data_IF_124637501789
#
_entry.id   IF_124637501789
#
_cell.length_a   1.000
_cell.length_b   1.000
_cell.length_c   1.000
_cell.angle_alpha   90.00
_cell.angle_beta   90.00
_cell.angle_gamma   90.00
#
_symmetry.space_group_name_H-M   'P 1'
#
loop_
_entity.id
_entity.type
_entity.pdbx_description
1 polymer ?
#
# COMPACT_ATOMS: atom_id res chain seq x y z
N UNK A 1 -22.12 6.61 1.64
CA UNK A 1 -21.76 5.58 2.36
C UNK A 1 -20.26 4.99 1.43
N UNK A 2 -19.27 5.32 1.49
CA UNK A 2 -18.09 4.88 0.81
C UNK A 2 -16.84 5.47 1.43
N UNK A 3 -16.95 5.57 2.90
CA UNK A 3 -15.91 5.59 3.53
C UNK A 3 -15.55 4.41 4.72
N UNK A 4 -16.30 2.80 4.68
CA UNK A 4 -15.54 1.97 5.39
C UNK A 4 -14.64 1.29 4.37
N UNK A 5 -14.84 1.14 2.79
CA UNK A 5 -13.68 0.43 2.17
C UNK A 5 -12.38 0.94 2.28
N UNK A 6 -11.55 -0.19 2.89
CA UNK A 6 -10.08 -0.02 3.06
C UNK A 6 -9.67 -0.34 1.57
N UNK A 7 -8.16 0.55 1.56
CA UNK A 7 -7.80 0.46 -0.22
C UNK A 7 -6.38 -0.95 -0.13
N UNK A 8 -6.97 -1.49 -1.30
CA UNK A 8 -6.06 -2.59 -1.62
C UNK A 8 -4.89 -2.43 -2.42
N UNK A 9 -3.98 -3.21 -2.11
CA UNK A 9 -2.70 -2.37 -2.87
C UNK A 9 -1.85 -3.38 -3.11
N UNK A 10 -1.82 -4.17 -4.35
CA UNK A 10 -1.57 -5.24 -4.54
C UNK A 10 0.52 -5.30 -4.80
N UNK A 11 0.98 -5.98 -4.01
CA UNK A 11 2.79 -6.05 -3.54
C UNK A 11 2.99 -7.42 -4.64
N UNK A 12 4.20 -6.88 -5.36
CA UNK A 12 4.91 -8.07 -5.73
C UNK A 12 6.38 -8.02 -6.12
N UNK A 13 7.06 -9.05 -5.82
CA UNK A 13 8.58 -9.18 -6.29
C UNK A 13 8.62 -9.20 -7.83
N UNK A 14 9.73 -8.69 -8.58
CA UNK A 14 9.74 -9.20 -9.42
C UNK A 14 11.32 -8.51 -10.28
N UNK A 15 12.03 -9.19 -10.87
CA UNK A 15 13.05 -8.97 -11.41
C UNK A 15 13.81 -7.92 -10.10
N UNK A 16 13.85 -8.39 -9.18
CA UNK A 16 14.90 -7.53 -8.03
C UNK A 16 14.41 -6.49 -7.16
N UNK A 17 13.16 -6.04 -8.09
CA UNK A 17 12.31 -5.28 -7.54
C UNK A 17 11.09 -5.34 -6.84
N UNK A 18 10.59 -4.53 -5.46
CA UNK A 18 9.35 -4.27 -4.76
C UNK A 18 8.98 -3.65 -5.23
N UNK A 19 7.68 -3.96 -5.67
CA UNK A 19 6.28 -3.13 -6.16
C UNK A 19 5.03 -3.45 -5.70
N UNK A 20 4.42 -1.72 -5.45
CA UNK A 20 3.34 -1.72 -4.94
C UNK A 20 2.15 -1.03 -6.02
N UNK A 21 1.39 -1.59 -6.40
CA UNK A 21 -0.27 -0.94 -6.96
C UNK A 21 -1.08 -1.07 -6.99
N UNK A 22 -2.00 0.46 -6.34
CA UNK A 22 -2.99 0.86 -5.51
C UNK A 22 -3.96 1.27 -7.24
N UNK A 23 -5.36 0.26 -7.38
CA UNK A 23 -5.87 0.99 -7.98
C UNK A 23 -7.76 1.15 -7.25
N UNK A 24 -7.62 2.79 -6.90
CA UNK A 24 -8.51 3.15 -6.46
C UNK A 24 -9.19 3.67 -6.90
N UNK A 25 -10.88 3.99 -7.27
CA UNK A 25 -11.38 4.58 -8.08
C UNK A 25 -11.78 6.08 -7.96
N UNK A 26 -11.18 6.57 -6.25
CA UNK A 26 -11.22 7.51 -5.58
C UNK A 26 -9.98 8.46 -5.71
N UNK A 27 -9.21 8.39 -5.52
CA UNK A 27 -7.64 8.57 -5.76
C UNK A 27 -7.00 8.47 -6.95
N UNK A 28 -7.18 7.41 -8.47
CA UNK A 28 -6.73 6.54 -9.44
C UNK A 28 -5.34 6.09 -9.43
N UNK A 29 -5.33 5.37 -10.07
CA UNK A 29 -4.02 4.21 -10.20
C UNK A 29 -2.60 4.76 -9.59
N UNK A 30 -2.15 4.36 -8.95
CA UNK A 30 -0.40 4.24 -8.03
C UNK A 30 0.15 3.13 -8.13
N UNK A 31 1.39 3.17 -8.64
CA UNK A 31 2.31 2.34 -8.83
C UNK A 31 3.47 2.83 -8.16
N UNK A 32 4.29 1.73 -7.65
CA UNK A 32 5.41 2.14 -6.76
C UNK A 32 6.60 1.27 -7.48
N UNK A 33 8.04 1.34 -7.49
CA UNK A 33 8.88 -0.07 -7.48
C UNK A 33 10.16 0.50 -6.88
N UNK A 34 10.47 -0.31 -6.61
CA UNK A 34 11.93 -0.16 -5.63
C UNK A 34 12.79 -1.37 -5.34
N UNK A 35 13.90 -1.34 -5.33
CA UNK A 35 14.93 -2.15 -5.19
C UNK A 35 15.21 -2.60 -3.45
N UNK A 36 14.66 -2.38 -2.74
CA UNK A 36 14.22 -2.38 -1.66
C UNK A 36 13.05 -2.23 -0.82
N UNK A 37 12.17 -3.14 0.10
CA UNK A 37 11.02 -3.17 -0.14
C UNK A 37 10.74 -2.02 1.17
N UNK A 38 11.45 -1.50 2.37
CA UNK A 38 11.14 -0.78 2.71
C UNK A 38 10.84 0.87 2.38
N UNK A 39 11.51 0.95 1.50
CA UNK A 39 11.54 2.22 0.66
C UNK A 39 9.95 2.05 -0.20
N UNK A 40 10.29 0.92 -1.15
CA UNK A 40 8.60 0.86 -1.55
C UNK A 40 7.44 1.06 -1.27
N UNK A 41 7.74 0.44 -0.18
CA UNK A 41 6.44 0.63 1.34
C UNK A 41 6.45 2.00 1.87
N UNK A 42 6.96 2.28 2.27
CA UNK A 42 6.82 4.34 2.97
C UNK A 42 6.64 5.13 1.31
N UNK A 43 6.93 4.51 0.34
CA UNK A 43 6.65 5.07 -0.62
C UNK A 43 5.15 5.52 -1.30
N UNK A 44 4.85 4.19 -1.15
CA UNK A 44 3.39 3.95 -1.36
C UNK A 44 2.18 4.71 -0.61
N UNK A 45 2.87 3.99 0.87
CA UNK A 45 1.99 5.17 2.12
C UNK A 45 1.92 6.61 1.99
N UNK A 46 3.32 7.05 1.94
CA UNK A 46 3.42 8.61 1.70
C UNK A 46 2.27 8.79 0.44
N UNK A 47 2.23 8.50 -0.78
CA UNK A 47 1.82 8.84 -2.14
C UNK A 47 0.20 8.74 -1.81
N UNK A 48 -0.38 7.18 -1.42
CA UNK A 48 -1.32 7.41 -0.89
C UNK A 48 -2.37 8.54 0.27
N UNK A 49 -1.42 8.41 0.97
CA UNK A 49 -1.36 9.90 1.92
C UNK A 49 -1.83 10.65 1.26
N UNK A 50 -1.11 11.42 0.40
CA UNK A 50 -1.05 12.99 -0.74
C UNK A 50 -2.08 12.76 -1.16
N UNK A 51 -2.66 11.92 -1.91
CA UNK A 51 -3.47 11.68 -2.76
C UNK A 51 -4.80 11.39 -1.75
N UNK A 52 -5.17 11.25 -1.03
CA UNK A 52 -6.00 11.00 0.08
C UNK A 52 -6.39 12.49 0.88
N UNK A 53 -5.13 13.00 1.03
CA UNK A 53 -5.62 14.61 1.40
C UNK A 53 -6.17 15.45 0.68
N UNK A 54 -5.31 15.40 -0.65
CA UNK A 54 -5.79 16.26 -1.96
C UNK A 54 -7.49 16.04 -2.07
N UNK A 55 -7.73 14.83 -1.89
CA UNK A 55 -9.31 14.68 -2.10
C UNK A 55 -9.89 14.75 -1.27
N UNK A 56 -10.12 14.31 0.07
CA UNK A 56 -11.08 14.49 1.32
C UNK A 56 -10.57 15.67 2.61
N UNK A 57 -9.63 16.64 2.11
CA UNK A 57 -9.15 17.68 2.84
C UNK A 57 -7.29 17.06 3.89
N UNK A 58 -6.88 17.93 3.84
CA UNK A 58 -5.37 17.86 4.56
C UNK A 58 -5.22 17.39 5.64
N UNK A 59 -6.28 16.78 6.39
CA UNK A 59 -6.02 15.85 7.60
C UNK A 59 -6.53 14.36 7.27
N UNK A 60 -6.56 14.11 5.75
CA UNK A 60 -7.00 12.39 6.21
C UNK A 60 -5.75 11.75 5.37
N UNK A 61 -5.33 11.15 5.98
CA UNK A 61 -3.96 10.48 5.64
C UNK A 61 -4.61 8.55 6.00
N UNK A 62 -3.70 7.81 4.76
CA UNK A 62 -4.03 6.91 4.14
C UNK A 62 -2.72 6.17 4.99
N UNK A 63 -3.39 5.05 6.26
CA UNK A 63 -2.65 4.30 7.20
C UNK A 63 -2.45 2.89 6.91
N UNK A 64 -1.24 2.33 6.29
CA UNK A 64 -1.36 0.63 6.17
C UNK A 64 -1.76 0.19 7.71
N UNK A 65 -2.43 -1.06 7.39
CA UNK A 65 -3.23 -2.01 8.17
C UNK A 65 -2.34 -2.62 9.24
N UNK A 66 -0.99 -2.93 8.83
CA UNK A 66 -0.12 -3.44 8.95
C UNK A 66 1.01 -2.63 9.40
N UNK A 67 2.05 -2.77 10.17
CA UNK A 67 3.28 -1.91 10.50
C UNK A 67 4.67 -2.47 9.31
N UNK A 68 5.18 -1.75 9.12
CA UNK A 68 5.97 -2.49 8.02
C UNK A 68 6.71 -3.74 8.88
N UNK A 69 7.24 -3.43 9.87
CA UNK A 69 7.95 -4.79 10.63
C UNK A 69 6.85 -5.92 10.59
N UNK A 70 5.30 -5.59 10.62
CA UNK A 70 4.66 -6.81 10.24
C UNK A 70 4.32 -7.18 9.48
N UNK A 71 4.19 -6.46 8.34
CA UNK A 71 3.64 -6.39 6.88
C UNK A 71 5.27 -7.29 6.58
N UNK A 72 6.31 -7.09 6.62
CA UNK A 72 7.39 -7.75 6.48
C UNK A 72 7.35 -8.79 7.07
N UNK A 73 7.38 -9.28 8.79
CA UNK A 73 7.18 -10.58 9.00
C UNK A 73 5.76 -11.39 8.11
N UNK A 74 5.09 -11.27 7.54
CA UNK A 74 3.91 -11.35 6.81
C UNK A 74 4.42 -11.98 5.86
N UNK A 75 5.17 -11.00 4.96
CA UNK A 75 5.55 -11.53 3.48
C UNK A 75 6.59 -12.32 3.96
N UNK A 76 7.71 -12.34 4.87
CA UNK A 76 8.38 -13.58 5.17
C UNK A 76 8.04 -15.21 5.32
N UNK A 77 6.84 -15.44 5.55
CA UNK A 77 5.74 -16.27 6.42
C UNK A 77 5.04 -16.78 5.24
N UNK A 78 4.63 -15.88 4.33
CA UNK A 78 3.65 -16.06 3.03
C UNK A 78 4.26 -16.71 1.73
N UNK A 79 4.00 -18.31 1.62
CA UNK A 79 4.96 -18.53 0.72
C UNK A 79 4.14 -18.12 -0.70
N UNK A 80 3.28 -17.46 -0.39
CA UNK A 80 2.24 -16.67 -2.17
C UNK A 80 3.37 -15.68 -2.44
N UNK A 81 3.80 -15.01 -1.29
CA UNK A 81 4.72 -13.68 -1.52
C UNK A 81 6.06 -14.06 -1.85
N UNK A 82 6.79 -15.13 -1.32
CA UNK A 82 7.74 -15.65 -1.93
C UNK A 82 7.56 -16.30 -3.46
N UNK A 83 6.55 -16.26 -4.24
CA UNK A 83 6.51 -16.68 -5.42
C UNK A 83 6.58 -15.51 -5.99
N UNK A 84 8.01 -15.00 -7.19
CA UNK A 84 7.92 -14.19 -8.19
C UNK A 84 6.76 -14.02 -9.08
N UNK A 85 6.70 -13.09 -9.17
CA UNK A 85 5.25 -12.42 -10.11
C UNK A 85 3.75 -12.82 -9.47
N UNK A 86 3.93 -13.39 -8.25
CA UNK A 86 2.50 -13.55 -7.91
C UNK A 86 2.18 -12.10 -6.91
N UNK A 87 0.79 -11.37 -7.35
CA UNK A 87 0.56 -10.11 -6.34
C UNK A 87 -0.04 -11.00 -5.07
N UNK A 88 0.10 -10.34 -3.85
CA UNK A 88 -0.51 -10.63 -2.59
C UNK A 88 -0.89 -9.19 -2.35
N UNK A 89 -1.85 -9.12 -1.78
CA UNK A 89 -3.05 -8.07 -1.53
C UNK A 89 -2.99 -7.25 0.11
N UNK A 90 -2.33 -6.00 0.50
CA UNK A 90 -1.97 -5.56 1.39
C UNK A 90 -3.45 -4.55 1.62
N UNK A 91 -4.10 -4.48 2.92
CA UNK A 91 -5.15 -3.52 2.91
C UNK A 91 -4.43 -2.40 3.80
N UNK A 92 -4.79 -1.18 2.95
CA UNK A 92 -4.23 0.12 3.90
C UNK A 92 -6.20 0.43 4.35
N UNK A 93 -5.92 1.31 5.61
CA UNK A 93 -7.00 1.99 6.07
C UNK A 93 -6.83 3.26 5.91
N UNK A 94 -8.13 4.02 6.01
CA UNK A 94 -7.73 5.49 6.12
C UNK A 94 -8.30 6.15 7.20
N UNK A 95 -7.24 7.16 7.99
CA UNK A 95 -7.79 7.81 9.16
C UNK A 95 -7.77 9.65 8.89
N UNK A 96 -8.98 9.84 8.81
CA UNK A 96 -9.44 10.97 9.32
C UNK A 96 -9.46 11.46 10.44
N UNK A 97 -8.46 12.46 10.38
CA UNK A 97 -8.33 12.86 11.72
C UNK A 97 -8.83 14.22 12.72
N UNK A 98 -9.96 14.68 13.07
CA UNK A 98 -10.44 15.66 12.94
C UNK A 98 -9.60 16.71 13.67
#
# INVERSE_FOLDING_TARGET
MYQDEPIRVAYAFRDGAHSFRAADPRTGDIQVAHGVPEVAYEEVTRTLSERVADRLGAYAQARPQLAFKEFWTWLQMNPIAAMPNTPCHVEFAWEVRP
#
